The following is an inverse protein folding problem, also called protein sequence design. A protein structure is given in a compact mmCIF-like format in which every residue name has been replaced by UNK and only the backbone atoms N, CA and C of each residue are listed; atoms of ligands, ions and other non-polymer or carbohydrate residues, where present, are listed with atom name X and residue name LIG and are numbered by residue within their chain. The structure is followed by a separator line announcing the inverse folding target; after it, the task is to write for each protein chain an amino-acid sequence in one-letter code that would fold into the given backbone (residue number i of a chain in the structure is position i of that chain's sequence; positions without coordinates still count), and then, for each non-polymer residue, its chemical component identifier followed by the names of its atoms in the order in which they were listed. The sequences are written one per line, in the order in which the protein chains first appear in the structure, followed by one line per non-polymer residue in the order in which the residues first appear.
data_IF_748195834475
#
_entry.id   IF_748195834475
#
_cell.length_a   1.000
_cell.length_b   1.000
_cell.length_c   1.000
_cell.angle_alpha   90.00
_cell.angle_beta   90.00
_cell.angle_gamma   90.00
#
_symmetry.space_group_name_H-M   'P 1'
#
loop_
_entity.id
_entity.type
_entity.pdbx_description
1 polymer ?
#
# COMPACT_ATOMS: atom_id res chain seq x y z
N UNK A 1 -4.23 -17.77 18.69
CA UNK A 1 -4.83 -16.52 18.04
C UNK A 1 -4.55 -16.14 16.73
N UNK A 2 -5.63 -16.48 15.69
CA UNK A 2 -5.56 -15.87 14.40
C UNK A 2 -6.24 -14.74 14.09
N UNK A 3 -5.58 -13.46 13.85
CA UNK A 3 -5.86 -12.12 13.47
C UNK A 3 -5.46 -11.02 13.80
N UNK A 4 -4.17 -11.02 13.98
CA UNK A 4 -2.90 -10.31 13.88
C UNK A 4 -2.82 -9.56 12.71
N UNK A 5 -2.84 -8.29 12.21
CA UNK A 5 -2.75 -7.52 11.18
C UNK A 5 -1.58 -6.86 11.09
N UNK A 6 -0.27 -7.17 11.07
CA UNK A 6 0.86 -6.62 11.23
C UNK A 6 0.81 -5.07 10.99
N UNK A 7 0.43 -5.30 9.36
CA UNK A 7 0.53 -3.72 8.47
C UNK A 7 -0.65 -2.71 9.17
N UNK A 8 -1.52 -3.19 9.44
CA UNK A 8 -2.78 -2.17 10.31
C UNK A 8 -2.13 -1.74 11.86
N UNK A 9 -1.38 -2.51 12.35
CA UNK A 9 -0.97 -2.14 13.67
C UNK A 9 0.31 -1.17 13.84
N UNK A 10 1.18 -1.53 12.43
CA UNK A 10 1.92 -0.52 12.00
C UNK A 10 1.73 0.81 11.82
N UNK A 11 0.50 0.64 11.29
CA UNK A 11 -0.13 2.56 10.31
C UNK A 11 -0.66 2.89 11.34
N UNK A 12 -1.58 2.20 12.07
CA UNK A 12 -2.07 2.83 13.35
C UNK A 12 -0.98 3.59 14.39
N UNK A 13 0.22 2.84 14.93
CA UNK A 13 0.85 3.03 15.87
C UNK A 13 1.93 4.37 14.97
N UNK A 14 2.05 4.18 13.40
CA UNK A 14 2.55 6.17 12.94
C UNK A 14 1.64 6.76 13.36
N UNK A 15 0.24 6.58 12.71
CA UNK A 15 -0.95 7.68 12.42
C UNK A 15 -1.12 8.42 13.89
N UNK A 16 -0.31 7.50 15.00
CA UNK A 16 -0.76 8.06 16.46
C UNK A 16 0.70 8.49 16.53
N UNK A 17 1.88 8.60 16.22
CA UNK A 17 3.17 9.25 16.93
C UNK A 17 2.61 10.81 15.76
N UNK A 18 2.40 10.72 14.42
CA UNK A 18 1.79 11.83 13.75
C UNK A 18 1.26 12.77 14.11
N UNK A 19 0.17 12.18 14.94
CA UNK A 19 -0.78 13.27 16.07
C UNK A 19 -0.40 14.03 17.12
N UNK A 20 0.75 13.02 18.02
CA UNK A 20 1.43 13.33 18.69
C UNK A 20 1.93 14.63 18.32
N UNK A 21 2.88 15.01 16.90
CA UNK A 21 3.51 15.79 16.69
C UNK A 21 2.94 16.82 15.88
N UNK A 22 1.89 16.85 15.92
CA UNK A 22 0.54 17.74 15.53
C UNK A 22 0.42 17.43 13.94
N UNK A 23 0.89 16.24 13.52
CA UNK A 23 0.22 16.53 11.80
C UNK A 23 -0.85 15.32 11.76
N UNK A 24 -2.32 15.71 11.41
CA UNK A 24 -3.07 14.94 11.28
C UNK A 24 -3.18 13.76 10.76
N UNK A 25 -3.27 12.81 11.38
CA UNK A 25 -3.20 11.38 9.86
C UNK A 25 -4.37 10.17 10.79
N UNK A 26 -4.93 9.82 9.66
CA UNK A 26 -5.95 8.79 9.59
C UNK A 26 -5.89 7.35 8.91
N UNK A 27 -6.10 6.39 9.76
CA UNK A 27 -5.59 5.16 9.17
C UNK A 27 -6.86 4.91 8.19
N UNK A 28 -7.09 4.54 7.21
CA UNK A 28 -8.45 3.99 6.26
C UNK A 28 -8.09 2.70 5.61
N UNK A 29 -9.08 1.88 5.64
CA UNK A 29 -8.94 0.58 5.34
C UNK A 29 -10.05 0.24 3.76
N UNK A 30 -9.39 1.12 2.64
CA UNK A 30 -9.81 1.13 1.20
C UNK A 30 -9.84 0.62 -0.12
N UNK A 31 -8.29 -0.28 0.56
CA UNK A 31 -7.99 -1.66 -0.55
C UNK A 31 -8.82 -2.39 -0.68
N UNK A 32 -9.51 -3.48 -1.79
CA UNK A 32 -10.18 -4.45 -1.30
C UNK A 32 -9.34 -5.49 -2.45
N UNK A 33 -9.08 -6.54 -2.47
CA UNK A 33 -8.87 -7.42 -3.79
C UNK A 33 -9.96 -8.05 -4.30
N UNK A 34 -9.85 -7.54 -5.74
CA UNK A 34 -10.90 -7.57 -7.00
C UNK A 34 -10.97 -9.44 -7.63
N UNK A 35 -9.64 -9.92 -7.35
CA UNK A 35 -9.12 -11.14 -7.83
C UNK A 35 -8.50 -11.85 -7.04
N UNK A 36 -8.43 -13.32 -6.69
CA UNK A 36 -7.74 -14.43 -6.13
C UNK A 36 -6.32 -14.01 -6.80
N UNK A 37 -5.53 -13.82 -5.70
CA UNK A 37 -3.79 -13.62 -6.09
C UNK A 37 -3.50 -15.11 -5.56
N UNK A 38 -2.95 -15.67 -6.61
CA UNK A 38 -2.36 -17.22 -6.40
C UNK A 38 -1.14 -16.91 -5.88
N UNK A 39 -0.66 -18.40 -5.36
CA UNK A 39 0.76 -18.23 -4.62
C UNK A 39 1.50 -17.61 -4.65
N UNK A 40 2.48 -16.55 -4.25
CA UNK A 40 3.34 -16.28 -4.59
C UNK A 40 5.06 -16.88 -4.10
N UNK A 41 4.70 -17.94 -3.35
CA UNK A 41 6.27 -18.97 -3.30
C UNK A 41 6.72 -19.07 -4.53
N UNK A 42 8.14 -19.54 -4.74
CA UNK A 42 8.41 -19.79 -5.79
C UNK A 42 8.53 -18.74 -7.18
N UNK A 43 7.85 -17.39 -7.09
CA UNK A 43 7.11 -16.38 -7.96
C UNK A 43 8.32 -15.64 -8.27
N UNK A 44 9.32 -15.48 -9.55
CA UNK A 44 10.25 -14.24 -9.50
C UNK A 44 9.78 -12.98 -9.82
N UNK A 45 10.43 -11.95 -9.59
CA UNK A 45 9.66 -10.42 -9.97
C UNK A 45 8.87 -10.35 -10.84
N UNK A 46 9.18 -10.42 -11.85
CA UNK A 46 8.20 -10.26 -13.36
C UNK A 46 6.64 -10.93 -12.93
N UNK A 47 6.44 -12.50 -12.13
CA UNK A 47 6.06 -13.47 -12.27
C UNK A 47 5.06 -12.88 -11.47
N UNK A 48 5.42 -12.31 -10.27
CA UNK A 48 4.82 -11.52 -8.97
C UNK A 48 4.49 -10.51 -9.47
N UNK A 49 4.49 -9.31 -10.27
CA UNK A 49 3.82 -8.06 -10.77
C UNK A 49 3.06 -8.73 -12.02
N UNK A 50 2.87 -9.59 -12.56
CA UNK A 50 1.57 -10.59 -13.10
C UNK A 50 0.45 -10.66 -12.38
N UNK A 51 0.66 -11.68 -11.56
CA UNK A 51 0.10 -12.18 -10.49
C UNK A 51 -0.67 -10.80 -9.77
N UNK A 52 -0.04 -9.91 -9.37
CA UNK A 52 -0.80 -9.05 -8.89
C UNK A 52 -1.05 -7.89 -9.44
N UNK A 53 -1.05 -7.91 -10.69
CA UNK A 53 -1.28 -6.97 -11.42
C UNK A 53 -3.27 -7.11 -12.02
N UNK A 54 -3.76 -5.56 -11.66
CA UNK A 54 -5.45 -5.43 -11.09
C UNK A 54 -6.01 -6.69 -10.28
N UNK A 55 -5.37 -6.52 -9.53
CA UNK A 55 -6.10 -7.65 -8.27
C UNK A 55 -6.55 -7.05 -7.20
N UNK A 56 -5.90 -5.71 -7.04
CA UNK A 56 -6.49 -4.67 -6.15
C UNK A 56 -7.32 -3.83 -6.47
N UNK A 57 -8.09 -2.93 -5.85
CA UNK A 57 -9.26 -1.73 -6.26
C UNK A 57 -9.49 -0.82 -4.73
N UNK A 58 -9.93 -0.29 -4.96
CA UNK A 58 -10.51 0.88 -4.39
C UNK A 58 -12.18 0.42 -3.59
N UNK A 59 -12.49 0.23 -2.33
CA UNK A 59 -13.84 -0.17 -1.73
C UNK A 59 -14.52 0.98 -1.62
N UNK A 60 -15.96 0.67 -1.59
CA UNK A 60 -16.86 1.80 -1.50
C UNK A 60 -17.90 2.50 -2.70
N UNK A 61 -18.55 2.92 -2.83
CA UNK A 61 -18.90 3.81 -3.49
C UNK A 61 -18.15 4.83 -4.33
N UNK A 62 -18.23 5.48 -5.60
CA UNK A 62 -17.47 6.44 -6.11
C UNK A 62 -17.48 7.22 -5.49
N UNK A 63 -19.04 8.27 -4.72
CA UNK A 63 -18.32 9.48 -4.10
C UNK A 63 -18.11 9.76 -2.74
N UNK A 64 -17.78 8.55 -1.78
CA UNK A 64 -17.31 7.90 -0.91
C UNK A 64 -15.62 7.86 -0.68
N UNK A 65 -15.47 7.39 -1.66
CA UNK A 65 -13.88 7.17 -2.60
C UNK A 65 -13.27 8.39 -3.00
N UNK A 66 -13.94 9.17 -3.61
CA UNK A 66 -13.28 10.43 -3.83
C UNK A 66 -13.46 11.38 -2.53
N UNK A 67 -14.44 12.16 -1.96
CA UNK A 67 -14.09 12.34 -1.08
C UNK A 67 -13.13 11.76 0.08
N UNK A 68 -12.74 10.50 0.21
CA UNK A 68 -11.68 9.93 1.29
C UNK A 68 -10.86 10.28 0.43
N UNK A 69 -10.40 9.90 -0.50
CA UNK A 69 -8.74 9.97 -1.35
C UNK A 69 -8.52 11.34 -2.24
N UNK A 70 -9.32 12.09 -2.50
CA UNK A 70 -9.13 13.73 -2.82
C UNK A 70 -9.10 14.89 -1.72
N UNK A 71 -9.99 14.75 -0.72
CA UNK A 71 -10.11 15.42 0.05
C UNK A 71 -9.45 15.80 1.19
N UNK A 72 -8.55 14.53 1.71
CA UNK A 72 -8.30 14.39 2.97
C UNK A 72 -6.54 14.16 2.71
N UNK A 73 -6.26 15.03 1.71
CA UNK A 73 -4.83 15.20 1.40
C UNK A 73 -4.03 13.48 1.29
N UNK A 74 -2.70 13.87 0.93
CA UNK A 74 -2.20 12.81 0.17
C UNK A 74 -2.06 12.04 1.40
N UNK A 75 -1.58 10.46 0.50
CA UNK A 75 -1.62 8.97 1.03
C UNK A 75 -0.62 8.46 0.76
N UNK A 76 -0.19 7.51 2.23
CA UNK A 76 1.00 6.80 2.29
C UNK A 76 0.66 5.15 2.09
N UNK A 77 0.87 4.65 1.61
CA UNK A 77 0.67 2.76 2.01
C UNK A 77 1.57 2.55 3.08
N UNK A 78 1.38 1.76 4.23
CA UNK A 78 2.08 1.26 4.92
C UNK A 78 1.68 -0.26 5.20
N UNK A 79 2.96 -1.00 4.70
CA UNK A 79 3.01 -2.58 4.85
C UNK A 79 4.03 -3.11 6.05
N UNK A 80 4.17 -4.48 6.51
CA UNK A 80 5.09 -4.73 7.10
C UNK A 80 6.53 -5.02 6.86
N UNK A 81 6.13 -5.87 5.26
CA UNK A 81 7.29 -6.61 4.62
C UNK A 81 7.03 -6.24 3.03
N UNK A 82 8.05 -5.69 2.79
CA UNK A 82 8.36 -5.62 0.98
C UNK A 82 9.52 -6.73 0.04
N UNK A 83 9.44 -7.57 -0.58
CA UNK A 83 9.81 -8.02 -1.04
C UNK A 83 10.94 -7.55 -2.41
N UNK A 84 9.27 -7.31 -3.51
CA UNK A 84 9.77 -7.08 -4.83
C UNK A 84 8.52 -5.86 -5.16
N UNK A 85 8.09 -5.33 -4.42
CA UNK A 85 7.54 -4.03 -4.10
C UNK A 85 5.96 -4.68 -4.95
N UNK A 86 5.64 -5.90 -5.52
CA UNK A 86 4.46 -5.69 -6.60
C UNK A 86 3.47 -5.30 -5.86
N UNK A 87 3.19 -5.92 -4.87
CA UNK A 87 1.67 -5.54 -4.18
C UNK A 87 1.78 -3.89 -3.62
N UNK A 88 2.36 -3.39 -3.51
CA UNK A 88 2.40 -2.03 -2.99
C UNK A 88 2.23 -1.19 -4.31
N UNK A 89 3.10 -1.31 -5.59
CA UNK A 89 2.75 -0.93 -7.18
C UNK A 89 1.47 -0.93 -7.05
N UNK A 90 0.94 -2.24 -7.40
CA UNK A 90 -0.34 -2.43 -7.53
C UNK A 90 -1.42 -1.59 -6.69
N UNK A 91 -1.22 -1.79 -5.02
CA UNK A 91 -1.92 -0.76 -4.46
C UNK A 91 -1.59 0.64 -4.40
N UNK A 92 -0.83 1.18 -5.13
CA UNK A 92 -0.40 2.85 -5.48
C UNK A 92 -1.50 2.67 -6.74
N UNK A 93 -1.20 2.18 -8.30
CA UNK A 93 -2.03 2.13 -9.14
C UNK A 93 -3.44 2.17 -8.94
N UNK A 94 -3.64 1.07 -8.10
CA UNK A 94 -5.39 0.86 -7.75
C UNK A 94 -5.72 2.55 -7.18
N UNK A 95 -5.17 2.61 -6.38
CA UNK A 95 -5.21 4.52 -5.43
C UNK A 95 -5.33 5.60 -6.60
N UNK A 96 -4.08 5.71 -7.05
CA UNK A 96 -3.92 6.52 -8.13
C UNK A 96 -4.69 6.62 -8.98
N UNK A 97 -5.51 5.51 -10.11
CA UNK A 97 -6.67 5.13 -10.79
C UNK A 97 -8.04 5.86 -9.48
N UNK A 98 -7.97 5.81 -8.88
CA UNK A 98 -9.04 6.59 -7.50
C UNK A 98 -8.97 8.06 -7.76
N UNK A 99 -8.05 8.59 -8.29
CA UNK A 99 -7.77 9.79 -7.64
C UNK A 99 -6.88 10.32 -6.38
N UNK A 100 -6.29 9.43 -5.58
CA UNK A 100 -5.55 9.19 -4.79
C UNK A 100 -3.95 10.24 -5.08
N UNK A 101 -3.69 11.26 -4.38
CA UNK A 101 -2.29 11.51 -4.11
C UNK A 101 -1.33 10.68 -3.60
N UNK A 102 -0.98 9.63 -3.77
CA UNK A 102 0.31 8.91 -3.00
C UNK A 102 1.54 8.81 -3.10
N UNK A 103 2.25 9.14 -2.09
CA UNK A 103 3.14 9.87 -1.80
C UNK A 103 4.57 8.82 -1.99
N UNK A 104 4.21 7.58 -1.46
CA UNK A 104 4.82 6.32 -1.56
C UNK A 104 4.37 5.20 -1.07
N UNK A 105 5.11 4.48 -0.24
CA UNK A 105 5.30 3.22 0.56
C UNK A 105 5.92 3.64 1.80
N UNK A 106 5.73 3.26 3.09
CA UNK A 106 6.43 2.86 4.48
C UNK A 106 6.61 1.37 5.11
N UNK A 107 7.81 0.66 4.91
CA UNK A 107 7.90 -0.62 5.39
C UNK A 107 8.61 -0.72 6.13
N UNK A 108 8.63 -2.20 6.84
CA UNK A 108 9.09 -2.11 8.12
C UNK A 108 10.72 -3.05 7.68
N UNK A 109 10.44 -4.20 6.84
CA UNK A 109 11.61 -4.86 6.72
C UNK A 109 11.26 -4.79 5.03
N UNK A 110 12.61 -4.76 4.23
CA UNK A 110 12.78 -5.16 3.01
C UNK A 110 14.01 -5.37 2.46
N UNK A 111 14.42 -6.74 1.68
CA UNK A 111 15.85 -7.21 1.24
C UNK A 111 16.50 -6.33 0.86
N UNK A 112 18.10 -6.14 1.33
CA UNK A 112 18.71 -4.85 0.39
C UNK A 112 18.48 -4.43 -0.72
N UNK A 113 18.55 -5.81 -1.68
CA UNK A 113 18.29 -5.59 -3.45
C UNK A 113 16.58 -4.93 -4.16
N UNK A 114 16.07 -4.38 -2.33
CA UNK A 114 14.91 -4.01 -2.92
C UNK A 114 15.11 -2.66 -3.24
N UNK A 115 16.39 -2.28 -3.00
CA UNK A 115 16.54 -0.56 -3.47
C UNK A 115 17.52 -0.06 -3.96
N UNK A 116 18.20 -1.34 -4.82
CA UNK A 116 19.19 -1.11 -5.83
C UNK A 116 18.30 -1.00 -7.58
N UNK A 117 17.38 -1.19 -7.56
CA UNK A 117 16.19 -0.98 -8.72
C UNK A 117 15.89 0.65 -9.11
N UNK A 118 16.22 1.28 -7.33
CA UNK A 118 15.87 2.90 -6.80
C UNK A 118 17.48 3.98 -7.71
N UNK A 119 18.83 3.34 -7.40
CA UNK A 119 19.64 3.89 -7.50
C UNK A 119 20.30 4.51 -8.88
N UNK A 120 19.29 3.89 -9.88
CA UNK A 120 19.91 4.32 -11.25
C UNK A 120 18.59 5.20 -11.98
N UNK A 121 18.18 6.17 -11.51
CA UNK A 121 16.99 7.06 -12.08
C UNK A 121 17.85 8.42 -11.90
N UNK A 122 18.42 9.11 -13.16
CA UNK A 122 19.00 10.31 -12.81
C UNK A 122 18.49 11.22 -12.75
#
# INVERSE_FOLDING_TARGET
ARGHDPGRRVALAAAGALRGTGTPARVVAVLRQRRAIADQSGLGARERRANVAGALGVAGRAERRERLLTMEGPVVLVDDLMTTGASLAEAARALRGAGARVLGAAVVAAPERAFDNNRNRP
#
